data_IF_373127330810
#
_entry.id   IF_373127330810
#
_cell.length_a   1.000
_cell.length_b   1.000
_cell.length_c   1.000
_cell.angle_alpha   90.00
_cell.angle_beta   90.00
_cell.angle_gamma   90.00
#
_symmetry.space_group_name_H-M   'P 1'
#
loop_
_entity.id
_entity.type
_entity.pdbx_description
1 polymer ?
#
# COMPACT_ATOMS: atom_id res chain seq x y z
N UNK A 1 18.47 13.29 9.69
CA UNK A 1 17.88 12.50 8.82
C UNK A 1 18.74 10.99 8.64
N UNK A 2 19.61 11.72 7.50
CA UNK A 2 20.71 10.31 6.81
C UNK A 2 21.14 9.18 7.98
N UNK A 3 21.24 9.50 9.20
CA UNK A 3 21.64 8.42 9.99
C UNK A 3 20.82 7.79 10.46
N UNK A 4 19.52 8.36 11.02
CA UNK A 4 18.55 7.21 10.98
C UNK A 4 17.88 6.59 9.70
N UNK A 5 18.14 7.20 8.49
CA UNK A 5 18.22 6.07 7.28
C UNK A 5 19.13 5.06 7.44
N UNK A 6 20.20 4.67 7.37
CA UNK A 6 21.25 4.24 7.75
C UNK A 6 21.09 3.35 8.75
N UNK A 7 20.82 3.86 10.10
CA UNK A 7 20.24 3.03 10.89
C UNK A 7 19.27 1.69 10.55
N UNK A 8 18.28 2.39 10.32
CA UNK A 8 17.11 1.55 9.44
C UNK A 8 17.89 -0.12 8.80
N UNK A 9 18.22 0.49 7.97
CA UNK A 9 18.78 -0.75 7.51
C UNK A 9 20.15 -1.55 7.88
N UNK A 10 20.75 -1.00 8.72
CA UNK A 10 21.58 -1.83 9.32
C UNK A 10 21.54 -2.72 10.16
N UNK A 11 19.85 -2.71 10.77
CA UNK A 11 18.97 -3.36 11.98
C UNK A 11 17.90 -3.95 11.42
N UNK A 12 17.63 -3.90 9.89
CA UNK A 12 16.81 -4.50 9.41
C UNK A 12 16.19 -6.23 10.32
N UNK A 13 17.52 -6.95 10.72
CA UNK A 13 16.99 -8.34 11.22
C UNK A 13 16.89 -7.99 13.09
N UNK A 14 16.98 -6.60 13.60
CA UNK A 14 17.60 -6.58 14.67
C UNK A 14 15.53 -6.31 15.49
N UNK A 15 15.22 -6.85 15.95
CA UNK A 15 14.35 -6.57 16.54
C UNK A 15 14.23 -6.45 18.13
N UNK A 16 15.67 -6.26 18.60
CA UNK A 16 15.73 -6.12 20.13
C UNK A 16 16.45 -4.48 20.42
N UNK A 17 16.45 -3.87 21.57
CA UNK A 17 16.26 -2.72 21.57
C UNK A 17 15.05 -1.74 21.21
N UNK A 18 15.73 -0.44 21.32
CA UNK A 18 15.01 0.86 21.10
C UNK A 18 14.90 1.68 20.58
N UNK A 19 14.23 2.77 19.75
CA UNK A 19 14.23 3.70 18.68
C UNK A 19 13.22 5.04 19.31
N UNK A 20 14.16 5.84 19.51
CA UNK A 20 12.80 7.31 20.07
C UNK A 20 12.61 7.43 18.41
N UNK A 21 11.56 8.47 18.95
CA UNK A 21 11.04 9.25 17.68
C UNK A 21 11.57 9.53 16.71
N UNK A 22 12.69 10.66 17.12
CA UNK A 22 13.28 11.62 16.49
C UNK A 22 14.12 10.24 15.17
N UNK A 23 14.27 9.13 15.69
CA UNK A 23 15.42 8.32 14.91
C UNK A 23 14.31 7.07 14.12
N UNK A 24 12.94 7.07 14.62
CA UNK A 24 11.66 6.21 13.96
C UNK A 24 11.39 7.00 12.64
N UNK A 25 11.04 7.88 12.97
CA UNK A 25 10.34 8.95 11.83
C UNK A 25 10.52 9.45 10.75
N UNK A 26 11.65 10.25 10.70
CA UNK A 26 12.63 10.20 9.22
C UNK A 26 12.82 8.78 8.67
N UNK A 27 13.14 7.62 9.18
CA UNK A 27 13.47 6.56 8.39
C UNK A 27 11.92 5.75 8.10
N UNK A 28 10.96 5.64 9.02
CA UNK A 28 9.70 5.35 8.45
C UNK A 28 8.68 6.10 7.58
N UNK A 29 9.07 7.57 6.84
CA UNK A 29 8.66 8.27 5.86
C UNK A 29 9.44 8.32 5.24
N UNK A 30 10.34 7.78 5.03
CA UNK A 30 11.01 7.79 3.61
C UNK A 30 10.90 6.41 2.87
N UNK A 31 10.58 5.40 3.95
CA UNK A 31 10.09 4.20 3.89
C UNK A 31 8.36 4.47 2.41
N UNK A 32 7.56 4.74 3.66
CA UNK A 32 6.33 5.26 3.24
C UNK A 32 6.23 5.94 1.67
N UNK A 33 7.19 6.78 2.08
CA UNK A 33 7.38 7.52 0.58
C UNK A 33 7.84 7.19 -0.80
N UNK A 34 8.96 6.57 -0.48
CA UNK A 34 9.23 5.43 -1.36
C UNK A 34 8.39 4.15 -1.91
N UNK A 35 7.14 4.27 -0.49
CA UNK A 35 5.71 3.16 -1.47
C UNK A 35 5.17 3.64 -2.13
N UNK A 36 4.92 4.88 -1.74
CA UNK A 36 4.24 6.20 -2.76
C UNK A 36 4.29 6.07 -4.05
N UNK A 37 5.30 6.31 -4.24
CA UNK A 37 6.07 6.53 -5.41
C UNK A 37 6.38 5.03 -6.40
N UNK A 38 6.58 4.17 -5.65
CA UNK A 38 6.37 3.07 -6.31
C UNK A 38 5.14 2.18 -6.97
N UNK A 39 4.23 2.61 -5.79
CA UNK A 39 2.40 2.22 -6.47
C UNK A 39 1.78 3.43 -7.55
N UNK A 40 2.18 4.74 -7.41
CA UNK A 40 2.45 5.69 -8.48
C UNK A 40 2.90 5.15 -9.72
N UNK A 41 4.32 4.77 -9.76
CA UNK A 41 4.57 3.64 -11.16
C UNK A 41 3.81 2.63 -11.53
N UNK A 42 3.53 1.72 -10.29
CA UNK A 42 2.58 0.81 -10.95
C UNK A 42 1.24 1.27 -11.64
N UNK A 43 0.72 2.13 -10.58
CA UNK A 43 -0.32 2.61 -11.76
C UNK A 43 -0.08 3.34 -12.72
N UNK A 44 0.86 3.88 -12.97
CA UNK A 44 1.20 4.50 -14.47
C UNK A 44 1.31 3.40 -15.96
N UNK A 45 2.06 2.41 -15.56
CA UNK A 45 2.48 1.38 -16.70
C UNK A 45 0.56 0.80 -16.46
N UNK A 46 -0.21 0.72 -15.76
CA UNK A 46 -1.44 -0.25 -15.66
C UNK A 46 -2.17 0.99 -17.00
N UNK A 47 -2.18 2.12 -16.20
CA UNK A 47 -2.81 3.11 -17.35
C UNK A 47 -2.11 3.35 -18.36
N UNK A 48 -0.79 3.62 -18.84
CA UNK A 48 -0.34 3.58 -20.05
C UNK A 48 -0.81 2.84 -21.16
N UNK A 49 -0.84 1.26 -20.68
CA UNK A 49 -1.00 0.47 -21.67
C UNK A 49 -2.59 0.57 -22.10
N UNK A 50 -4.04 0.43 -21.00
CA UNK A 50 -5.12 0.36 -21.43
C UNK A 50 -5.02 2.26 -22.59
N UNK A 51 -4.49 2.78 -22.27
CA UNK A 51 -4.49 4.52 -22.95
C UNK A 51 -3.74 4.14 -24.93
N UNK A 52 -2.74 3.50 -24.56
CA UNK A 52 -2.37 2.98 -26.33
C UNK A 52 -3.49 1.82 -26.91
N UNK A 53 -3.86 0.95 -25.77
CA UNK A 53 -5.05 0.29 -26.60
C UNK A 53 -6.34 0.98 -27.05
N UNK A 54 -7.05 2.11 -26.37
CA UNK A 54 -7.79 3.14 -26.35
C UNK A 54 -7.69 4.03 -28.01
N UNK A 55 -6.11 4.31 -27.90
CA UNK A 55 -5.74 5.19 -28.96
C UNK A 55 -6.23 3.97 -30.56
N UNK A 56 -5.44 3.06 -30.61
CA UNK A 56 -5.11 1.71 -31.36
C UNK A 56 -6.52 1.40 -31.84
N UNK A 57 -7.45 1.30 -31.13
CA UNK A 57 -9.06 1.02 -31.31
C UNK A 57 -9.61 2.37 -31.62
N UNK A 58 -9.62 3.36 -31.02
CA UNK A 58 -10.44 4.34 -32.34
C UNK A 58 -9.97 5.09 -33.82
N UNK A 59 -8.56 4.56 -33.54
CA UNK A 59 -8.03 4.58 -35.08
C UNK A 59 -8.64 3.30 -35.76
N UNK A 60 -8.94 2.42 -35.55
CA UNK A 60 -9.58 1.33 -36.05
C UNK A 60 -10.56 1.39 -36.38
N UNK A 61 -11.69 1.83 -35.40
CA UNK A 61 -13.47 2.37 -35.67
C UNK A 61 -13.60 3.75 -35.28
N UNK A 62 -13.32 4.42 -36.05
CA UNK A 62 -13.13 6.35 -36.54
C UNK A 62 -14.89 6.96 -36.56
N UNK A 63 -16.17 5.66 -36.24
CA UNK A 63 -17.29 5.95 -36.22
C UNK A 63 -17.92 5.22 -35.30
N UNK A 64 -16.92 4.68 -34.49
CA UNK A 64 -17.32 4.31 -32.90
C UNK A 64 -16.44 5.32 -31.73
N UNK A 65 -15.69 6.03 -32.58
CA UNK A 65 -15.26 6.79 -31.49
C UNK A 65 -14.60 8.03 -31.77
N UNK A 66 -14.80 9.13 -30.92
CA UNK A 66 -14.78 10.75 -31.38
C UNK A 66 -13.49 11.20 -30.58
N UNK A 67 -12.27 11.57 -31.82
CA UNK A 67 -11.21 11.91 -30.94
C UNK A 67 -11.11 13.02 -30.96
N UNK A 68 -11.00 13.90 -29.85
CA UNK A 68 -11.02 15.34 -29.66
C UNK A 68 -9.53 16.18 -29.45
N UNK A 69 -8.79 16.16 -30.51
CA UNK A 69 -7.56 17.08 -29.73
C UNK A 69 -7.87 18.63 -29.79
N UNK A 70 -7.61 19.00 -28.73
CA UNK A 70 -7.31 20.35 -27.99
C UNK A 70 -6.30 20.82 -27.28
N UNK A 71 -5.68 21.90 -27.70
CA UNK A 71 -4.74 22.34 -26.47
C UNK A 71 -3.53 21.68 -26.38
N UNK A 72 -3.36 20.22 -26.75
CA UNK A 72 -2.01 19.67 -26.37
C UNK A 72 -2.48 18.55 -25.70
N UNK A 73 -3.86 18.31 -25.29
CA UNK A 73 -4.56 17.18 -24.94
C UNK A 73 -5.07 15.99 -25.99
N UNK A 74 -4.90 14.77 -26.00
CA UNK A 74 -5.61 13.98 -26.90
C UNK A 74 -7.13 13.33 -25.34
N UNK A 75 -8.49 13.80 -25.93
CA UNK A 75 -9.47 13.13 -25.84
C UNK A 75 -9.96 12.23 -26.40
N UNK A 76 -10.51 10.89 -25.97
CA UNK A 76 -10.71 9.54 -26.85
C UNK A 76 -12.46 9.43 -26.32
N UNK A 77 -13.36 9.86 -26.56
CA UNK A 77 -14.63 9.40 -26.09
C UNK A 77 -15.03 8.16 -26.90
N UNK A 78 -15.50 7.15 -26.37
CA UNK A 78 -16.30 5.82 -26.98
C UNK A 78 -17.57 5.76 -26.59
N UNK A 79 -18.14 5.61 -27.60
CA UNK A 79 -20.06 6.03 -27.46
C UNK A 79 -20.23 4.47 -27.06
N UNK A 80 -19.77 3.55 -26.97
CA UNK A 80 -20.03 2.05 -26.93
C UNK A 80 -19.23 1.16 -25.77
N UNK A 81 -19.85 0.67 -24.91
CA UNK A 81 -18.61 0.61 -23.27
C UNK A 81 -18.44 -0.81 -24.18
N UNK A 82 -16.82 -1.06 -23.98
CA UNK A 82 -16.20 -1.76 -24.78
C UNK A 82 -15.24 -2.48 -23.46
N UNK A 83 -15.25 -3.64 -22.81
CA UNK A 83 -14.97 -4.45 -21.97
C UNK A 83 -13.38 -4.39 -22.02
N UNK A 84 -12.71 -4.66 -23.47
CA UNK A 84 -11.73 -4.93 -23.88
C UNK A 84 -10.20 -4.14 -23.85
N UNK A 85 -11.17 -2.43 -23.65
CA UNK A 85 -10.31 -1.05 -23.33
C UNK A 85 -10.30 -1.09 -22.13
N UNK A 86 -10.79 -1.80 -20.65
CA UNK A 86 -10.29 -1.97 -19.57
C UNK A 86 -9.00 -1.82 -19.12
N UNK A 87 -8.44 -0.98 -18.23
CA UNK A 87 -6.98 -1.77 -17.99
C UNK A 87 -6.86 -2.73 -17.51
N UNK A 88 -5.38 -3.54 -18.07
CA UNK A 88 -5.16 -4.43 -17.16
C UNK A 88 -4.56 -4.30 -15.61
N UNK A 89 -5.48 -4.70 -14.68
CA UNK A 89 -5.04 -4.35 -13.48
C UNK A 89 -4.24 -5.24 -13.09
N UNK A 90 -3.88 -6.66 -13.22
CA UNK A 90 -2.76 -7.78 -13.07
C UNK A 90 -1.61 -6.77 -12.51
N UNK A 91 -1.00 -5.87 -13.38
CA UNK A 91 0.65 -5.45 -12.93
C UNK A 91 0.08 -4.26 -11.55
N UNK A 92 -1.15 -3.81 -11.58
CA UNK A 92 -1.34 -2.85 -10.29
C UNK A 92 -1.66 -3.95 -8.74
N UNK A 93 -1.79 -4.40 -9.45
CA UNK A 93 -1.95 -5.66 -8.11
C UNK A 93 -1.07 -6.60 -7.81
N UNK A 94 -0.02 -6.76 -8.60
CA UNK A 94 1.19 -7.66 -8.22
C UNK A 94 2.15 -6.62 -7.86
N UNK A 95 2.32 -5.50 -8.26
CA UNK A 95 2.95 -4.44 -7.51
C UNK A 95 2.51 -4.00 -5.89
N UNK A 96 1.39 -4.09 -5.77
CA UNK A 96 0.81 -4.11 -4.13
C UNK A 96 1.13 -5.39 -3.71
N UNK A 97 1.46 -6.60 -4.27
CA UNK A 97 1.37 -7.18 -3.57
C UNK A 97 2.83 -8.17 -3.35
N UNK A 98 3.81 -6.77 -4.13
CA UNK A 98 5.17 -7.23 -3.70
C UNK A 98 5.85 -5.77 -3.15
N UNK A 99 5.04 -4.55 -3.27
CA UNK A 99 5.55 -3.28 -2.07
C UNK A 99 5.33 -3.69 -1.20
N UNK A 100 4.09 -4.01 -0.95
CA UNK A 100 3.37 -4.04 0.15
C UNK A 100 4.60 -4.30 1.50
N UNK A 101 4.29 -5.95 1.05
CA UNK A 101 5.11 -6.94 1.77
C UNK A 101 6.41 -6.20 2.23
N UNK A 102 7.62 -6.00 1.28
CA UNK A 102 8.56 -5.29 1.28
C UNK A 102 9.02 -4.46 2.22
N UNK A 103 7.63 -3.21 2.13
CA UNK A 103 7.59 -2.22 3.12
C UNK A 103 7.25 -2.75 4.56
N UNK A 104 6.25 -3.21 4.67
CA UNK A 104 5.92 -4.07 5.87
C UNK A 104 7.36 -4.87 6.74
N UNK A 105 8.23 -5.53 5.73
CA UNK A 105 9.42 -6.10 5.75
C UNK A 105 10.78 -5.05 6.93
N UNK A 106 10.71 -4.38 5.87
CA UNK A 106 12.04 -3.01 5.77
C UNK A 106 11.22 -2.10 7.38
N UNK A 107 9.96 -2.21 7.56
CA UNK A 107 9.64 -0.87 9.16
C UNK A 107 9.82 -2.21 10.27
N UNK A 108 9.52 -3.69 9.73
CA UNK A 108 9.24 -4.55 11.10
C UNK A 108 10.14 -4.24 12.40
N UNK A 109 11.17 -4.31 12.39
CA UNK A 109 12.09 -4.07 12.78
C UNK A 109 12.08 -2.80 13.87
N UNK A 110 12.19 -1.71 12.96
CA UNK A 110 12.28 -0.59 13.54
C UNK A 110 10.68 -0.15 14.19
N UNK A 111 9.66 -0.69 13.97
CA UNK A 111 8.45 -0.27 14.38
C UNK A 111 8.57 -1.32 16.01
N UNK A 112 8.81 -2.66 15.77
CA UNK A 112 9.19 -3.09 17.28
C UNK A 112 10.02 -2.36 18.22
N UNK A 113 10.90 -2.13 17.81
CA UNK A 113 11.79 -1.02 18.80
C UNK A 113 11.47 0.20 19.14
N UNK A 114 10.48 0.74 17.98
CA UNK A 114 9.73 2.06 18.62
C UNK A 114 8.80 1.41 19.76
N UNK A 115 7.92 0.52 19.27
CA UNK A 115 7.04 0.23 20.55
C UNK A 115 7.56 -0.59 21.93
N UNK A 116 8.88 -0.98 21.74
CA UNK A 116 9.64 -1.10 23.05
C UNK A 116 10.32 0.02 23.95
N UNK A 117 10.16 1.22 23.26
CA UNK A 117 10.48 2.33 23.34
C UNK A 117 9.92 3.25 24.25
N UNK A 118 8.07 2.63 24.26
CA UNK A 118 7.38 2.76 24.81
C UNK A 118 6.83 1.53 25.66
N UNK A 119 7.72 0.70 26.32
CA UNK A 119 7.31 -0.31 27.01
C UNK A 119 6.55 -1.04 26.52
N UNK A 120 5.84 -1.27 25.24
CA UNK A 120 5.06 -2.37 24.21
C UNK A 120 5.52 -3.25 23.83
N UNK A 121 4.79 -4.40 23.52
CA UNK A 121 5.26 -5.67 22.82
C UNK A 121 5.20 -5.24 21.35
N UNK A 122 6.30 -5.45 20.41
CA UNK A 122 6.53 -5.39 18.98
C UNK A 122 5.19 -6.31 18.34
N UNK A 123 4.53 -6.95 19.43
CA UNK A 123 3.31 -7.86 18.63
C UNK A 123 2.13 -6.88 18.39
N UNK A 124 1.99 -5.61 18.90
CA UNK A 124 1.21 -4.71 18.91
C UNK A 124 0.92 -4.08 17.24
N UNK A 125 2.25 -4.21 16.55
CA UNK A 125 2.51 -3.83 14.89
C UNK A 125 1.64 -5.11 14.09
N UNK A 126 1.10 -6.25 14.68
CA UNK A 126 1.11 -7.25 13.87
C UNK A 126 -0.68 -7.00 13.76
N UNK A 127 -1.94 -6.85 14.23
CA UNK A 127 -3.36 -6.40 13.63
C UNK A 127 -3.31 -6.00 12.20
N UNK A 128 -2.77 -4.46 11.83
CA UNK A 128 -2.67 -4.11 10.65
C UNK A 128 -2.19 -4.84 9.78
N UNK A 129 -1.33 -5.52 10.06
CA UNK A 129 -0.32 -6.58 9.23
C UNK A 129 -1.04 -7.38 8.39
N UNK A 130 -2.07 -8.27 9.59
CA UNK A 130 -3.32 -9.43 9.27
C UNK A 130 -4.03 -9.07 8.11
N UNK A 131 -4.85 -7.47 8.76
CA UNK A 131 -6.03 -7.36 8.17
C UNK A 131 -5.45 -6.52 6.63
N UNK A 132 -4.17 -6.51 6.21
CA UNK A 132 -3.57 -5.94 5.39
C UNK A 132 -3.43 -7.06 4.48
N UNK A 133 -2.93 -7.78 4.55
CA UNK A 133 -2.92 -9.22 4.18
C UNK A 133 -3.83 -9.85 3.31
N UNK A 134 -5.17 -9.81 4.20
CA UNK A 134 -6.36 -10.40 4.11
C UNK A 134 -7.31 -9.50 2.79
N UNK A 135 -7.03 -7.98 2.90
CA UNK A 135 -7.37 -6.91 2.40
C UNK A 135 -6.33 -7.45 0.59
N UNK A 136 -5.13 -7.56 0.39
CA UNK A 136 -3.94 -7.82 -0.62
C UNK A 136 -4.89 -8.76 -1.42
N UNK A 137 -5.44 -10.05 -0.41
CA UNK A 137 -5.68 -11.48 -1.42
C UNK A 137 -7.08 -11.67 -1.65
N UNK A 138 -8.05 -10.66 -0.97
CA UNK A 138 -9.46 -10.83 -1.00
C UNK A 138 -10.09 -9.47 -2.15
N UNK A 139 -9.45 -8.81 -2.49
CA UNK A 139 -10.00 -7.48 -2.61
C UNK A 139 -9.34 -7.35 -4.44
N UNK A 140 -8.31 -8.30 -5.28
CA UNK A 140 -8.25 -8.08 -6.55
C UNK A 140 -9.27 -9.39 -6.80
N UNK A 141 -9.46 -10.09 -5.72
CA UNK A 141 -10.46 -10.87 -6.12
C UNK A 141 -11.87 -11.02 -6.38
N UNK A 142 -12.44 -10.05 -5.06
CA UNK A 142 -13.23 -9.19 -5.88
C UNK A 142 -13.61 -8.41 -7.23
N UNK A 143 -12.87 -7.64 -7.09
CA UNK A 143 -12.74 -6.80 -8.03
C UNK A 143 -12.65 -7.20 -9.29
N UNK A 144 -12.00 -8.66 -9.59
CA UNK A 144 -12.17 -9.61 -11.09
C UNK A 144 -13.31 -10.01 -10.98
N UNK A 145 -14.02 -10.18 -9.84
CA UNK A 145 -15.11 -11.27 -9.73
C UNK A 145 -16.68 -10.38 -10.83
N UNK A 146 -16.64 -8.76 -9.96
CA UNK A 146 -17.18 -7.86 -9.88
C UNK A 146 -16.96 -7.16 -11.56
N UNK A 147 -15.92 -7.06 -12.27
CA UNK A 147 -15.43 -6.84 -13.58
C UNK A 147 -16.33 -7.74 -14.54
N UNK A 148 -16.19 -9.37 -14.24
CA UNK A 148 -16.78 -10.43 -14.75
C UNK A 148 -17.85 -10.28 -14.54
N UNK A 149 -18.89 -9.33 -14.08
CA UNK A 149 -20.68 -9.26 -14.08
C UNK A 149 -20.75 -10.46 -13.06
N UNK A 150 -19.58 -10.97 -12.33
CA UNK A 150 -20.32 -11.93 -10.96
C UNK A 150 -21.26 -11.32 -9.65
N UNK A 151 -22.38 -12.19 -9.65
CA UNK A 151 -23.25 -11.37 -8.53
C UNK A 151 -22.59 -12.13 -7.37
N UNK A 152 -21.99 -13.06 -7.42
CA UNK A 152 -21.48 -13.67 -6.10
C UNK A 152 -20.40 -12.55 -5.84
N UNK A 153 -19.84 -11.61 -6.73
CA UNK A 153 -18.76 -10.63 -5.95
C UNK A 153 -19.39 -9.74 -4.87
N UNK A 154 -20.57 -9.17 -4.81
CA UNK A 154 -21.10 -8.82 -3.98
C UNK A 154 -21.20 -9.10 -2.09
N UNK A 155 -21.06 -10.42 -2.37
CA UNK A 155 -20.93 -11.00 -0.91
C UNK A 155 -19.59 -10.75 -0.55
N UNK A 156 -18.70 -10.21 -0.94
CA UNK A 156 -17.29 -9.89 -0.66
C UNK A 156 -17.27 -8.91 -0.27
N UNK A 157 -18.25 -7.72 -0.32
CA UNK A 157 -18.07 -6.29 -0.05
C UNK A 157 -18.25 -6.22 1.62
N UNK A 158 -18.97 -6.42 1.90
CA UNK A 158 -19.62 -6.23 3.44
C UNK A 158 -18.26 -7.02 4.60
N UNK A 159 -17.74 -8.06 4.16
CA UNK A 159 -16.65 -9.03 4.97
C UNK A 159 -15.41 -7.67 4.77
N UNK A 160 -15.02 -7.20 3.33
CA UNK A 160 -13.98 -6.70 3.11
C UNK A 160 -14.16 -4.96 3.31
N UNK A 161 -15.39 -4.61 3.47
CA UNK A 161 -15.44 -3.34 4.07
C UNK A 161 -15.06 -3.68 5.73
N UNK A 162 -15.76 -4.49 6.57
CA UNK A 162 -15.40 -4.65 7.96
C UNK A 162 -14.40 -5.01 8.05
N UNK A 163 -13.18 -5.32 7.36
CA UNK A 163 -11.95 -5.81 7.17
C UNK A 163 -11.03 -4.98 7.14
N UNK A 164 -11.43 -3.69 6.30
CA UNK A 164 -10.93 -2.47 5.94
C UNK A 164 -11.59 -1.09 7.37
N UNK A 165 -12.46 -1.47 7.88
CA UNK A 165 -12.41 -0.68 9.33
C UNK A 165 -11.65 -1.24 10.31
N UNK A 166 -11.31 -2.68 10.56
CA UNK A 166 -10.57 -3.00 11.07
C UNK A 166 -9.52 -2.94 10.98
N UNK A 167 -8.73 -2.57 9.77
CA UNK A 167 -7.27 -2.05 9.50
C UNK A 167 -6.87 -0.61 10.06
N UNK A 168 -8.21 -0.01 9.15
CA UNK A 168 -7.88 1.56 9.70
C UNK A 168 -8.10 1.94 11.51
N UNK A 169 -8.75 1.02 12.09
CA UNK A 169 -8.69 1.11 13.40
C UNK A 169 -7.33 0.73 13.93
N UNK A 170 -7.01 -0.23 13.95
CA UNK A 170 -5.84 -0.49 13.84
C UNK A 170 -4.60 -0.19 13.85
N UNK A 171 -4.12 0.50 12.44
CA UNK A 171 -3.22 1.22 12.20
C UNK A 171 -3.30 2.64 12.50
N UNK A 172 -4.43 3.31 12.75
CA UNK A 172 -4.98 4.29 13.91
C UNK A 172 -4.23 4.11 15.43
N UNK A 173 -4.85 2.92 15.63
CA UNK A 173 -4.02 2.97 16.92
C UNK A 173 -2.27 2.44 17.07
N UNK A 174 -1.96 1.41 16.08
CA UNK A 174 -0.17 1.49 16.04
C UNK A 174 0.15 3.17 15.99
N UNK A 175 -0.24 3.60 14.94
CA UNK A 175 0.11 5.15 15.04
C UNK A 175 0.37 6.08 15.56
N UNK A 176 -1.08 6.29 17.13
CA UNK A 176 -0.91 6.66 17.96
C UNK A 176 -0.13 6.13 18.78
N UNK A 177 -0.02 4.88 19.51
CA UNK A 177 1.22 4.10 20.14
C UNK A 177 2.66 5.08 19.52
N UNK A 178 3.13 4.40 18.17
CA UNK A 178 4.02 4.94 17.86
C UNK A 178 4.25 6.63 17.89
N UNK A 179 3.26 7.49 18.38
CA UNK A 179 3.85 8.68 18.24
C UNK A 179 4.06 9.13 19.96
N UNK A 180 3.48 8.23 20.79
CA UNK A 180 3.74 8.38 22.22
C UNK A 180 5.41 8.26 22.57
N UNK A 181 5.69 9.68 23.76
CA UNK A 181 6.89 9.29 24.46
C UNK A 181 7.57 8.45 24.42
N UNK A 182 8.62 8.23 24.59
CA UNK A 182 9.47 6.83 25.19
C UNK A 182 9.32 7.04 26.19
N UNK A 183 9.48 5.67 27.21
CA UNK A 183 9.75 6.07 28.56
C UNK A 183 10.91 5.95 28.82
N UNK A 184 11.65 7.29 29.69
CA UNK A 184 12.83 7.41 30.17
C UNK A 184 13.74 6.36 31.45
N UNK A 185 12.54 5.14 32.00
CA UNK A 185 12.86 4.46 32.70
C UNK A 185 13.46 3.20 31.94
N UNK A 186 13.78 2.42 32.81
CA UNK A 186 14.45 1.34 32.44
C UNK A 186 13.37 0.42 32.54
N UNK A 187 13.26 -0.05 30.96
CA UNK A 187 12.05 -1.73 30.56
C UNK A 187 12.49 -2.70 30.50
N UNK A 188 11.64 -3.49 30.14
CA UNK A 188 12.16 -4.85 29.81
C UNK A 188 12.49 -4.92 28.37
N UNK A 189 12.99 -4.36 27.66
CA UNK A 189 13.52 -4.15 26.08
C UNK A 189 15.32 -3.65 26.15
N UNK A 190 15.50 -3.35 27.43
CA UNK A 190 16.63 -2.49 27.52
C UNK A 190 17.56 -3.91 27.60
N UNK A 191 18.76 -4.31 26.36
CA UNK A 191 19.39 -5.17 27.02
C UNK A 191 20.09 -5.79 28.39
N UNK A 192 20.41 -7.04 28.85
CA UNK A 192 20.82 -7.10 30.10
C UNK A 192 22.60 -6.84 29.44
N UNK A 193 23.12 -6.24 30.66
CA UNK A 193 24.85 -5.46 30.20
C UNK A 193 25.29 -6.40 30.36
#
# INVERSE_FOLDING_TARGET
MFASIRHGFANLARFSGRDPRERFWPYALVLVGAAFVAMFLSFGVGFAGSFQKTIAYAEAHPDKATVTRSGGSVSVTIHEPTPELMPDMAPMFLGLRVIVPIIVLLLAAAVTRRLHDTGRSGLWGLPPVVFLGIALTLFPSMFQRLMAGDEGAIGLFLPLFANNMAYLASLGLLVFLLCREGKPDANRYDSPA
#
